data_IF_294946981517
#
_entry.id   IF_294946981517
#
_cell.length_a   1.000
_cell.length_b   1.000
_cell.length_c   1.000
_cell.angle_alpha   90.00
_cell.angle_beta   90.00
_cell.angle_gamma   90.00
#
_symmetry.space_group_name_H-M   'P 1'
#
loop_
_entity.id
_entity.type
_entity.pdbx_description
1 polymer ?
#
# COMPACT_ATOMS: atom_id res chain seq x y z
N UNK A 1 -24.99 14.40 10.46
CA UNK A 1 -23.34 14.41 10.08
C UNK A 1 -23.25 13.15 10.82
N UNK A 2 -22.87 11.86 10.55
CA UNK A 2 -22.43 11.09 11.46
C UNK A 2 -21.14 11.11 12.24
N UNK A 3 -20.81 10.81 13.59
CA UNK A 3 -20.45 10.81 14.50
C UNK A 3 -18.79 10.30 14.13
N UNK A 4 -19.06 9.38 13.40
CA UNK A 4 -17.87 8.40 12.73
C UNK A 4 -18.34 7.81 11.80
N UNK A 5 -16.65 7.80 10.49
CA UNK A 5 -16.91 7.88 9.18
C UNK A 5 -15.65 6.40 8.92
N UNK A 6 -16.06 5.04 8.51
CA UNK A 6 -14.76 4.41 8.67
C UNK A 6 -14.39 3.66 7.02
N UNK A 7 -13.20 4.44 6.84
CA UNK A 7 -12.42 4.04 5.75
C UNK A 7 -11.38 3.10 5.52
N UNK A 8 -11.22 2.64 4.55
CA UNK A 8 -10.27 1.31 4.43
C UNK A 8 -9.24 1.36 4.16
N UNK A 9 -7.74 1.34 4.92
CA UNK A 9 -6.60 1.49 5.02
C UNK A 9 -6.09 1.62 3.54
N UNK A 10 -6.49 0.27 2.72
CA UNK A 10 -6.27 -0.13 1.04
C UNK A 10 -6.04 1.00 0.47
N UNK A 11 -6.83 2.04 0.56
CA UNK A 11 -6.64 3.37 -0.17
C UNK A 11 -6.20 4.37 0.85
N UNK A 12 -4.60 4.35 1.30
CA UNK A 12 -3.91 5.12 2.22
C UNK A 12 -4.03 6.47 1.81
N UNK A 13 -3.82 6.61 0.53
CA UNK A 13 -3.64 7.70 0.21
C UNK A 13 -5.18 8.87 0.47
N UNK A 14 -6.46 7.87 -0.19
CA UNK A 14 -7.60 8.81 0.31
C UNK A 14 -7.62 8.85 1.66
N UNK A 15 -7.29 7.50 2.58
CA UNK A 15 -7.52 7.89 3.77
C UNK A 15 -7.09 9.11 4.62
N UNK A 16 -5.60 9.17 4.19
CA UNK A 16 -4.84 10.79 4.63
C UNK A 16 -5.43 11.39 4.02
N UNK A 17 -5.80 11.79 2.92
CA UNK A 17 -6.39 13.00 2.57
C UNK A 17 -7.67 13.80 3.13
N UNK A 18 -8.97 12.84 3.50
CA UNK A 18 -9.58 12.59 4.35
C UNK A 18 -9.68 13.06 5.46
N UNK A 19 -8.74 12.35 6.16
CA UNK A 19 -8.22 12.55 7.67
C UNK A 19 -7.94 14.10 7.79
N UNK A 20 -7.23 14.60 6.69
CA UNK A 20 -6.42 16.07 6.81
C UNK A 20 -7.65 17.44 6.59
N UNK A 21 -8.23 16.84 5.47
CA UNK A 21 -9.65 17.73 5.32
C UNK A 21 -10.47 18.01 6.42
N UNK A 22 -10.77 16.91 7.08
CA UNK A 22 -11.92 16.44 8.75
C UNK A 22 -11.20 17.37 9.48
N UNK A 23 -9.59 17.33 9.64
CA UNK A 23 -9.06 18.08 10.82
C UNK A 23 -9.16 19.44 10.27
N UNK A 24 -8.53 20.22 9.01
CA UNK A 24 -8.32 21.50 8.33
C UNK A 24 -10.30 22.52 8.45
N UNK A 25 -10.76 21.66 8.29
CA UNK A 25 -12.30 22.06 8.10
C UNK A 25 -13.27 21.94 9.08
N UNK A 26 -12.13 21.75 10.60
CA UNK A 26 -13.11 21.31 11.41
C UNK A 26 -14.52 20.77 11.20
N UNK A 27 -14.74 19.36 10.74
CA UNK A 27 -15.52 18.73 10.52
C UNK A 27 -15.70 17.36 11.96
N UNK A 28 -16.75 17.66 12.76
CA UNK A 28 -17.20 17.31 13.85
C UNK A 28 -17.57 15.39 13.50
N UNK A 29 -16.53 15.09 12.61
CA UNK A 29 -16.46 13.29 12.34
C UNK A 29 -15.29 13.18 12.75
N UNK A 30 -15.35 11.36 13.44
CA UNK A 30 -14.17 10.86 13.51
C UNK A 30 -13.74 9.91 12.55
N UNK A 31 -13.09 9.77 11.67
CA UNK A 31 -12.16 9.21 10.94
C UNK A 31 -11.52 8.23 11.10
N UNK A 32 -12.05 6.65 10.88
CA UNK A 32 -11.77 5.27 11.34
C UNK A 32 -11.17 4.59 10.30
N UNK A 33 -9.94 4.24 10.29
CA UNK A 33 -8.91 3.50 9.29
C UNK A 33 -9.37 2.21 9.43
N UNK A 34 -10.02 1.12 8.56
CA UNK A 34 -10.16 -0.31 8.66
C UNK A 34 -8.92 -1.04 8.14
N UNK A 35 -8.72 -1.47 8.53
CA UNK A 35 -7.53 -2.75 7.97
C UNK A 35 -7.37 -3.48 7.01
N UNK A 36 -6.98 -3.58 6.04
CA UNK A 36 -7.32 -4.07 4.29
C UNK A 36 -7.55 -5.94 5.11
N UNK A 37 -8.73 -6.26 4.26
CA UNK A 37 -8.80 -7.63 4.58
C UNK A 37 -8.15 -8.39 3.29
N UNK A 38 -7.94 -9.18 3.07
CA UNK A 38 -6.94 -10.22 2.53
C UNK A 38 -7.10 -11.53 2.72
N UNK A 39 -7.19 -12.36 1.13
CA UNK A 39 -7.01 -13.37 1.22
C UNK A 39 -6.20 -14.59 2.01
N UNK A 40 -6.38 -15.85 1.76
CA UNK A 40 -5.58 -16.44 2.52
C UNK A 40 -4.13 -16.14 2.21
N UNK A 41 -3.88 -16.07 0.70
CA UNK A 41 -2.55 -16.01 0.14
C UNK A 41 -1.75 -15.08 0.14
N UNK A 42 -2.33 -13.47 0.84
CA UNK A 42 -2.07 -12.53 0.88
C UNK A 42 -2.74 -11.26 0.44
N UNK A 43 -2.83 -11.58 -0.61
CA UNK A 43 -4.38 -10.51 -1.90
C UNK A 43 -4.91 -10.16 -1.15
N UNK A 44 -5.03 -8.50 -1.45
CA UNK A 44 -5.76 -7.68 -0.44
C UNK A 44 -6.93 -7.74 -1.21
N UNK A 45 -7.99 -7.75 -0.80
CA UNK A 45 -9.44 -8.04 -1.48
C UNK A 45 -9.92 -6.84 -1.87
N UNK A 46 -10.20 -6.91 -3.61
CA UNK A 46 -10.77 -5.97 -4.43
C UNK A 46 -11.58 -6.68 -5.48
N UNK A 47 -12.39 -5.95 -5.74
CA UNK A 47 -13.38 -6.03 -7.20
C UNK A 47 -12.48 -6.63 -8.31
N UNK A 48 -11.52 -5.46 -8.17
CA UNK A 48 -10.64 -5.75 -9.23
C UNK A 48 -9.86 -7.04 -9.77
N UNK A 49 -9.73 -8.07 -8.50
CA UNK A 49 -8.98 -9.03 -8.73
C UNK A 49 -10.15 -10.26 -9.51
N UNK A 50 -11.03 -9.38 -9.82
CA UNK A 50 -12.07 -10.52 -10.67
C UNK A 50 -11.64 -10.62 -12.01
N UNK A 51 -10.76 -9.37 -12.32
CA UNK A 51 -10.27 -9.23 -13.89
C UNK A 51 -9.34 -9.98 -14.23
N UNK A 52 -8.05 -11.02 -12.99
CA UNK A 52 -7.22 -11.53 -13.13
C UNK A 52 -7.67 -12.82 -13.87
N UNK A 53 -6.81 -13.15 -14.75
CA UNK A 53 -6.77 -14.47 -15.20
C UNK A 53 -6.37 -15.70 -14.02
N UNK A 54 -6.45 -16.93 -14.47
CA UNK A 54 -6.21 -17.84 -13.64
C UNK A 54 -4.67 -17.58 -13.16
N UNK A 55 -4.09 -17.56 -13.85
CA UNK A 55 -2.22 -17.06 -14.09
C UNK A 55 -1.74 -15.84 -12.96
N UNK A 56 -2.46 -14.79 -13.77
CA UNK A 56 -2.24 -13.86 -12.84
C UNK A 56 -2.50 -13.98 -11.46
N UNK A 57 -3.73 -14.16 -11.16
CA UNK A 57 -4.18 -14.42 -10.08
C UNK A 57 -3.36 -15.06 -9.12
N UNK A 58 -2.63 -16.03 -9.57
CA UNK A 58 -1.56 -16.96 -8.66
C UNK A 58 -0.29 -15.82 -8.60
N UNK A 59 0.15 -14.41 -9.66
CA UNK A 59 1.15 -13.87 -9.24
C UNK A 59 0.90 -12.48 -8.19
N UNK A 60 -0.95 -12.75 -8.05
CA UNK A 60 -0.74 -11.48 -7.71
C UNK A 60 -0.80 -11.16 -5.92
N UNK A 61 -0.49 -12.61 -5.40
CA UNK A 61 0.04 -12.14 -3.98
C UNK A 61 1.49 -11.66 -3.66
N UNK A 62 1.94 -11.88 -4.48
CA UNK A 62 3.87 -11.48 -4.77
C UNK A 62 3.74 -9.93 -4.69
N UNK A 63 3.10 -9.26 -4.71
CA UNK A 63 2.27 -7.88 -4.54
C UNK A 63 2.94 -7.22 -2.94
N UNK A 64 2.13 -8.22 -2.26
CA UNK A 64 1.52 -8.03 -0.63
C UNK A 64 3.43 -8.17 0.10
N UNK A 65 3.94 -9.75 -0.72
CA UNK A 65 5.12 -10.20 0.00
C UNK A 65 6.14 -9.46 -0.56
N UNK A 66 6.42 -8.50 -1.36
CA UNK A 66 7.28 -7.47 -2.13
C UNK A 66 7.53 -6.67 -0.58
N UNK A 67 6.40 -5.70 -0.87
CA UNK A 67 6.61 -4.34 0.19
C UNK A 67 6.42 -4.64 1.08
N UNK A 68 6.02 -6.14 1.84
CA UNK A 68 6.18 -6.67 3.27
C UNK A 68 7.36 -6.93 3.78
N UNK A 69 8.52 -7.31 2.50
CA UNK A 69 9.94 -7.51 2.44
C UNK A 69 10.42 -6.20 2.70
N UNK A 70 10.06 -5.18 1.88
CA UNK A 70 10.38 -3.49 2.07
C UNK A 70 10.30 -3.37 3.27
N UNK A 71 9.11 -3.43 3.68
CA UNK A 71 8.74 -3.05 5.51
C UNK A 71 9.86 -3.63 6.30
N UNK A 72 10.29 -4.44 5.85
CA UNK A 72 11.05 -5.50 7.22
C UNK A 72 12.55 -4.98 6.71
N UNK A 73 13.14 -4.81 5.79
CA UNK A 73 14.31 -4.15 5.44
C UNK A 73 14.49 -2.71 5.72
N UNK A 74 13.36 -2.10 5.80
CA UNK A 74 13.69 -0.55 6.19
C UNK A 74 13.55 -0.40 8.06
N UNK A 75 12.85 -1.26 8.02
CA UNK A 75 12.71 -1.69 9.95
C UNK A 75 14.27 -2.28 10.37
N UNK A 76 15.06 -3.28 9.62
CA UNK A 76 15.87 -3.14 9.94
C UNK A 76 17.31 -2.47 9.42
N UNK A 77 17.05 -1.02 9.25
CA UNK A 77 17.82 -0.48 8.90
C UNK A 77 18.18 0.01 7.44
N UNK A 78 17.49 -0.89 6.92
CA UNK A 78 17.51 -0.67 5.01
C UNK A 78 17.23 1.06 4.43
N UNK A 79 17.97 1.43 3.60
CA UNK A 79 17.88 2.86 2.91
C UNK A 79 16.22 2.66 2.04
N UNK A 80 15.58 3.32 2.15
CA UNK A 80 14.46 3.17 0.94
C UNK A 80 14.69 3.41 -0.30
N UNK A 81 15.38 4.40 -0.41
CA UNK A 81 15.59 4.59 -1.88
C UNK A 81 16.32 3.32 -2.30
N UNK A 82 16.77 2.31 -1.87
CA UNK A 82 17.34 0.80 -2.73
C UNK A 82 16.36 0.01 -2.77
N UNK A 83 15.73 0.39 -1.45
CA UNK A 83 14.04 -0.95 -1.54
C UNK A 83 13.38 -0.97 -3.01
N UNK A 84 13.72 0.56 -3.06
CA UNK A 84 12.58 0.47 -4.51
C UNK A 84 12.76 -0.23 -5.71
N UNK A 85 14.11 -0.37 -5.77
CA UNK A 85 14.73 -0.58 -7.26
C UNK A 85 14.94 -1.91 -7.07
N UNK A 86 14.83 -2.68 -5.75
CA UNK A 86 14.86 -4.18 -5.61
C UNK A 86 13.36 -4.62 -5.57
N UNK A 87 12.15 -4.00 -5.27
CA UNK A 87 11.04 -4.12 -5.16
C UNK A 87 10.43 -4.03 -6.78
N UNK A 88 10.68 -3.15 -7.35
CA UNK A 88 10.57 -3.44 -8.74
C UNK A 88 11.22 -4.52 -9.59
N UNK A 89 12.44 -4.43 -9.48
CA UNK A 89 13.34 -5.96 -9.79
C UNK A 89 12.62 -7.24 -9.54
N UNK A 90 11.78 -7.42 -8.28
CA UNK A 90 11.13 -9.04 -7.89
C UNK A 90 10.15 -8.90 -8.39
N UNK A 91 9.25 -7.22 -8.48
CA UNK A 91 8.17 -7.73 -9.40
C UNK A 91 7.77 -7.56 -11.10
N UNK A 92 8.89 -7.38 -11.22
CA UNK A 92 9.19 -7.78 -12.90
C UNK A 92 9.55 -9.28 -12.72
N UNK A 93 10.44 -9.82 -12.45
CA UNK A 93 10.73 -11.20 -12.38
C UNK A 93 9.57 -11.85 -12.02
N UNK A 94 8.89 -11.84 -11.06
CA UNK A 94 7.41 -12.40 -10.92
C UNK A 94 6.43 -12.56 -12.28
N UNK A 95 6.66 -11.57 -13.01
CA UNK A 95 5.35 -11.66 -13.84
C UNK A 95 5.10 -10.08 -14.20
N UNK A 96 4.86 -9.27 -13.23
CA UNK A 96 4.13 -7.71 -12.83
C UNK A 96 4.80 -7.28 -14.28
N UNK A 97 3.93 -6.32 -14.80
CA UNK A 97 4.07 -4.92 -15.93
C UNK A 97 4.83 -4.19 -15.43
N UNK A 98 4.01 -3.33 -15.69
CA UNK A 98 4.65 -1.99 -15.38
C UNK A 98 4.70 -1.34 -13.75
N UNK A 99 5.33 -0.69 -13.22
CA UNK A 99 5.61 -0.47 -11.50
C UNK A 99 5.02 0.55 -11.47
N UNK A 100 3.72 0.95 -10.87
CA UNK A 100 3.66 3.00 -10.95
C UNK A 100 5.00 3.49 -10.37
N UNK A 101 4.80 2.72 -8.73
CA UNK A 101 5.31 3.32 -7.94
C UNK A 101 5.39 1.49 -6.92
N UNK A 102 6.88 1.90 -5.92
CA UNK A 102 6.82 1.50 -4.81
C UNK A 102 7.94 2.47 -4.14
N UNK A 103 6.82 3.14 -3.05
CA UNK A 103 7.17 4.38 -2.10
C UNK A 103 7.39 3.90 -0.52
N UNK A 104 8.86 4.61 0.13
CA UNK A 104 8.22 4.58 1.60
C UNK A 104 8.11 5.77 1.86
N UNK A 105 6.65 6.20 2.92
CA UNK A 105 6.25 7.54 2.74
C UNK A 105 5.89 7.61 4.37
N UNK A 106 6.31 8.68 5.56
CA UNK A 106 5.77 9.09 6.27
C UNK A 106 4.22 8.24 6.49
N UNK A 107 3.47 7.96 7.14
CA UNK A 107 2.51 7.71 7.82
C UNK A 107 1.37 8.45 7.92
N UNK A 108 1.37 9.69 8.47
CA UNK A 108 0.44 10.68 8.37
C UNK A 108 0.48 11.64 7.43
N UNK A 109 2.01 12.27 7.20
CA UNK A 109 2.18 13.38 6.02
C UNK A 109 2.33 12.54 4.72
N UNK A 110 2.74 11.41 4.55
CA UNK A 110 2.58 11.36 3.01
C UNK A 110 4.27 11.53 2.56
N UNK A 111 4.94 12.25 2.93
CA UNK A 111 6.10 12.75 2.47
C UNK A 111 7.05 11.63 2.62
N UNK A 112 8.14 11.89 1.85
CA UNK A 112 9.95 10.46 1.60
C UNK A 112 9.78 10.53 2.98
N UNK A 113 10.51 9.65 3.66
CA UNK A 113 11.15 9.05 4.56
C UNK A 113 12.50 8.24 4.35
N UNK A 114 13.46 8.68 5.35
CA UNK A 114 15.31 8.21 5.25
C UNK A 114 15.44 6.84 5.53
N UNK A 115 14.51 6.82 6.54
CA UNK A 115 14.62 5.29 7.64
C UNK A 115 13.14 5.50 8.48
N UNK A 116 12.88 4.53 9.62
CA UNK A 116 12.32 3.91 10.31
C UNK A 116 12.00 4.67 11.73
N UNK A 117 12.84 5.85 11.77
CA UNK A 117 12.77 6.76 12.97
C UNK A 117 10.95 7.19 13.57
N UNK A 118 10.42 7.41 12.39
CA UNK A 118 8.68 7.64 12.56
C UNK A 118 8.12 6.49 12.35
N UNK A 119 6.39 6.67 12.24
CA UNK A 119 5.98 6.01 11.51
C UNK A 119 5.71 5.95 10.43
N UNK A 120 5.64 4.89 9.69
CA UNK A 120 5.97 4.90 7.84
C UNK A 120 5.39 3.56 6.93
N UNK A 121 5.14 3.72 6.03
CA UNK A 121 4.05 2.98 5.11
C UNK A 121 5.12 3.11 4.15
N UNK A 122 5.01 1.40 3.68
CA UNK A 122 5.16 0.92 1.84
C UNK A 122 4.07 0.83 1.50
N UNK A 123 3.67 1.93 0.11
CA UNK A 123 3.03 2.12 -0.95
C UNK A 123 3.34 1.45 -2.03
N UNK A 124 2.49 0.51 -2.75
CA UNK A 124 2.83 -0.12 -4.08
C UNK A 124 1.84 0.28 -4.89
N UNK A 125 1.87 0.54 -6.25
CA UNK A 125 0.89 0.08 -7.26
C UNK A 125 1.60 -0.39 -8.54
N UNK A 126 0.87 -1.78 -8.84
CA UNK A 126 1.46 -2.21 -10.09
C UNK A 126 0.26 -3.15 -10.94
N UNK A 127 0.87 -3.36 -12.46
CA UNK A 127 0.16 -3.87 -13.35
C UNK A 127 0.10 -5.22 -13.32
N UNK A 128 -0.65 -6.11 -13.47
CA UNK A 128 -0.51 -7.45 -13.95
C UNK A 128 -1.68 -7.38 -14.99
N UNK A 129 -1.27 -7.51 -15.81
CA UNK A 129 -2.02 -7.74 -17.40
C UNK A 129 -2.32 -6.47 -17.32
N UNK A 130 -4.21 -6.28 -17.58
CA UNK A 130 -4.16 -5.13 -17.73
C UNK A 130 -5.16 -4.55 -16.41
N UNK A 131 -4.63 -5.39 -15.33
CA UNK A 131 -5.66 -4.96 -13.94
C UNK A 131 -4.35 -4.31 -13.32
N UNK A 132 -4.57 -2.73 -12.61
CA UNK A 132 -3.72 -2.10 -11.55
C UNK A 132 -3.76 -2.49 -10.34
N UNK A 133 -2.83 -2.94 -9.58
CA UNK A 133 -3.14 -3.58 -8.38
C UNK A 133 -2.26 -2.53 -7.70
N UNK A 134 -2.96 -2.65 -5.97
CA UNK A 134 -2.62 -1.48 -5.05
C UNK A 134 -2.10 -2.76 -3.81
N UNK A 135 -1.39 -1.95 -2.94
CA UNK A 135 -1.35 -2.11 -1.83
C UNK A 135 -0.66 -1.39 -0.78
N UNK A 136 -0.53 -1.57 0.47
CA UNK A 136 0.39 -1.02 1.56
C UNK A 136 0.63 -2.01 2.82
N UNK A 137 1.68 -1.85 3.42
CA UNK A 137 1.87 -2.45 4.58
C UNK A 137 2.34 -1.11 5.67
N UNK A 138 1.87 -1.08 6.77
CA UNK A 138 2.59 -0.22 7.78
C UNK A 138 4.49 -0.92 7.80
N UNK A 139 5.44 -0.21 8.76
CA UNK A 139 6.68 -0.41 8.71
C UNK A 139 6.70 -0.25 10.47
#
# INVERSE_FOLDING_TARGET
LPDVAIFGEKDYQQLCVIQTMVRDLDIPVEIIGAKTIREEDGLAMSSRNLYLTAKERKIAPLLYQVISQVAMNVRDGGQPINQRSWAEAELTKAGFGAVDYVAVRDAQTLDPVSDASRPARVLAAAYLGRTRLIDNVAI
#
